data_IF_613385929196
#
_entry.id   IF_613385929196
#
_cell.length_a   1.000
_cell.length_b   1.000
_cell.length_c   1.000
_cell.angle_alpha   90.00
_cell.angle_beta   90.00
_cell.angle_gamma   90.00
#
_symmetry.space_group_name_H-M   'P 1'
#
loop_
_entity.id
_entity.type
_entity.pdbx_description
1 polymer ?
#
# COMPACT_ATOMS: atom_id res chain seq x y z
N UNK A 1 64.91 -1.44 27.34
CA UNK A 1 64.33 -0.82 26.54
C UNK A 1 63.22 -1.23 26.07
N UNK A 2 61.99 -0.47 26.14
CA UNK A 2 60.78 -0.33 25.42
C UNK A 2 60.45 -0.19 24.40
N UNK A 3 59.68 -1.90 23.89
CA UNK A 3 59.29 -1.50 22.52
C UNK A 3 57.98 -0.97 22.76
N UNK A 4 58.16 0.51 22.04
CA UNK A 4 56.82 1.52 21.75
C UNK A 4 56.32 0.49 20.37
N UNK A 5 55.08 -0.25 20.71
CA UNK A 5 54.18 -0.57 19.52
C UNK A 5 53.59 0.47 18.74
N UNK A 6 54.23 0.56 17.80
CA UNK A 6 53.78 1.84 16.57
C UNK A 6 52.10 1.15 16.26
N UNK A 7 51.11 1.85 17.07
CA UNK A 7 49.76 1.24 16.64
C UNK A 7 49.72 1.28 15.11
N UNK A 8 50.10 0.65 14.07
CA UNK A 8 49.42 0.78 12.07
C UNK A 8 48.33 1.60 12.37
N UNK A 9 48.63 3.15 11.40
CA UNK A 9 47.30 3.34 10.70
C UNK A 9 46.33 2.73 10.37
N UNK A 10 45.19 2.44 10.45
CA UNK A 10 44.82 0.81 8.94
C UNK A 10 44.56 1.82 7.43
N UNK A 11 45.20 1.02 6.84
CA UNK A 11 45.14 1.31 5.60
C UNK A 11 44.44 1.10 5.15
N UNK A 12 43.42 2.38 4.08
CA UNK A 12 42.56 2.41 3.40
C UNK A 12 42.45 2.03 1.71
N UNK A 13 43.05 1.01 1.80
CA UNK A 13 43.31 0.12 0.55
C UNK A 13 42.01 -0.25 0.37
N UNK A 14 41.42 -0.22 -0.99
CA UNK A 14 39.94 -0.74 -1.19
C UNK A 14 39.94 -2.06 -1.07
N UNK A 15 40.58 -2.78 -0.96
CA UNK A 15 40.78 -4.02 -0.48
C UNK A 15 40.86 -5.05 0.57
N UNK A 16 41.27 -4.06 1.66
CA UNK A 16 41.55 -4.39 3.11
C UNK A 16 40.89 -4.97 3.56
N UNK A 17 39.56 -5.12 3.04
CA UNK A 17 37.79 -5.75 3.73
C UNK A 17 37.58 -4.23 4.64
N UNK A 18 36.66 -4.56 5.24
CA UNK A 18 35.96 -3.33 5.60
C UNK A 18 35.21 -2.11 5.30
N UNK A 19 35.99 -1.93 3.63
CA UNK A 19 35.23 -1.12 2.49
C UNK A 19 34.03 -1.44 2.40
N UNK A 20 32.93 -0.81 1.96
CA UNK A 20 31.88 -0.78 1.67
C UNK A 20 31.67 -1.02 0.13
N UNK A 21 31.01 -2.29 -0.19
CA UNK A 21 31.09 -2.30 -1.69
C UNK A 21 30.15 -0.90 -2.31
N UNK A 22 30.94 -0.32 -3.64
CA UNK A 22 30.06 0.81 -3.88
C UNK A 22 30.04 2.11 -3.04
N UNK A 23 31.04 1.93 -2.07
CA UNK A 23 30.78 2.83 -1.17
C UNK A 23 29.00 3.51 -0.30
N UNK A 24 28.26 2.29 -0.28
CA UNK A 24 26.66 2.33 0.01
C UNK A 24 27.08 1.63 1.32
N UNK A 25 26.45 2.49 2.07
CA UNK A 25 26.20 2.14 3.67
C UNK A 25 24.95 0.72 3.52
N UNK A 26 25.53 -0.30 4.65
CA UNK A 26 25.20 -1.52 4.32
C UNK A 26 23.32 -1.43 4.93
N UNK A 27 23.06 -0.64 5.74
CA UNK A 27 21.62 -0.40 6.30
C UNK A 27 20.99 0.14 4.85
N UNK A 28 21.58 1.02 4.23
CA UNK A 28 20.89 1.92 2.83
C UNK A 28 20.28 0.24 2.13
N UNK A 29 21.59 -0.62 1.84
CA UNK A 29 21.72 -1.36 1.03
C UNK A 29 20.45 -2.55 1.29
N UNK A 30 20.32 -2.68 2.76
CA UNK A 30 19.36 -3.85 3.05
C UNK A 30 18.02 -3.23 2.96
N UNK A 31 17.59 -1.80 2.57
CA UNK A 31 16.29 -1.24 2.47
C UNK A 31 15.70 -1.50 1.28
N UNK A 32 17.01 -1.44 0.14
CA UNK A 32 16.75 -1.71 -0.93
C UNK A 32 16.57 -2.92 -1.34
N UNK A 33 16.87 -4.38 -0.62
CA UNK A 33 16.69 -5.40 -0.74
C UNK A 33 15.47 -5.69 -0.30
N UNK A 34 14.69 -5.36 0.67
CA UNK A 34 13.67 -5.33 1.30
C UNK A 34 12.42 -5.01 0.46
N UNK A 35 11.98 -3.33 0.15
CA UNK A 35 11.33 -3.18 -0.84
C UNK A 35 11.37 -4.31 -2.18
N UNK A 36 12.40 -4.59 -2.75
CA UNK A 36 12.46 -5.03 -3.51
C UNK A 36 11.58 -6.63 -3.44
N UNK A 37 12.31 -6.76 -2.16
CA UNK A 37 11.36 -8.61 -1.68
C UNK A 37 9.60 -8.07 -1.83
N UNK A 38 9.44 -7.06 -1.32
CA UNK A 38 7.76 -6.66 -0.90
C UNK A 38 7.59 -6.67 -2.77
N UNK A 39 8.27 -5.74 -3.42
CA UNK A 39 7.36 -5.66 -5.04
C UNK A 39 7.50 -7.01 -5.78
N UNK A 40 8.21 -8.08 -5.37
CA UNK A 40 7.87 -9.30 -6.08
C UNK A 40 6.86 -9.73 -5.49
N UNK A 41 6.56 -9.44 -4.31
CA UNK A 41 5.18 -10.33 -3.06
C UNK A 41 4.24 -9.98 -4.33
N UNK A 42 3.90 -8.46 -4.36
CA UNK A 42 2.96 -7.55 -4.81
C UNK A 42 3.07 -8.22 -6.35
N UNK A 43 3.38 -8.56 -6.85
CA UNK A 43 4.03 -8.92 -8.64
C UNK A 43 3.22 -10.42 -8.79
N UNK A 44 3.39 -11.22 -7.78
CA UNK A 44 2.50 -12.79 -7.31
C UNK A 44 0.81 -12.48 -7.69
N UNK A 45 0.55 -11.39 -6.44
CA UNK A 45 -0.59 -11.11 -6.92
C UNK A 45 -1.20 -10.68 -7.85
N UNK A 46 -0.31 -9.85 -8.49
CA UNK A 46 -0.46 -9.08 -9.44
C UNK A 46 -0.65 -9.97 -10.66
N UNK A 47 0.01 -10.92 -10.58
CA UNK A 47 0.00 -11.86 -12.10
C UNK A 47 -1.17 -12.95 -11.58
N UNK A 48 -1.25 -12.94 -10.16
CA UNK A 48 -2.94 -14.31 -10.15
C UNK A 48 -4.21 -13.15 -10.54
N UNK A 49 -4.36 -11.95 -10.22
CA UNK A 49 -4.99 -11.51 -10.25
C UNK A 49 -5.37 -11.15 -11.76
N UNK A 50 -4.40 -10.83 -12.65
CA UNK A 50 -4.24 -11.20 -14.03
C UNK A 50 -4.53 -12.20 -14.58
N UNK A 51 -3.97 -13.26 -14.66
CA UNK A 51 -4.82 -14.72 -14.85
C UNK A 51 -6.09 -14.78 -14.44
N UNK A 52 -6.71 -14.56 -13.42
CA UNK A 52 -8.03 -15.16 -12.98
C UNK A 52 -8.58 -13.88 -13.90
N UNK A 53 -8.08 -12.95 -14.41
CA UNK A 53 -8.90 -11.86 -15.03
C UNK A 53 -9.24 -11.79 -16.42
N UNK A 54 -7.87 -12.82 -17.11
CA UNK A 54 -7.75 -13.33 -18.72
C UNK A 54 -8.64 -14.32 -18.59
N UNK A 55 -9.17 -15.23 -17.80
CA UNK A 55 -10.00 -16.20 -17.52
C UNK A 55 -11.22 -16.20 -17.37
N UNK A 56 -11.53 -14.81 -16.57
CA UNK A 56 -13.39 -14.70 -17.05
C UNK A 56 -13.60 -13.68 -17.62
N UNK A 57 -14.07 -13.92 -18.78
CA UNK A 57 -14.77 -12.47 -19.24
C UNK A 57 -15.81 -11.79 -19.17
N UNK A 58 -15.51 -10.39 -19.43
CA UNK A 58 -16.64 -9.46 -18.58
C UNK A 58 -17.98 -9.90 -18.28
N UNK A 59 -19.08 -9.17 -17.98
CA UNK A 59 -20.34 -9.08 -18.47
C UNK A 59 -20.51 -8.09 -19.63
N UNK A 60 -21.61 -9.19 -20.01
CA UNK A 60 -21.96 -8.81 -21.73
C UNK A 60 -23.52 -8.55 -21.38
N UNK A 61 -24.28 -8.42 -20.12
CA UNK A 61 -25.82 -8.25 -19.79
C UNK A 61 -26.15 -6.79 -19.83
N UNK A 62 -26.90 -6.46 -19.66
CA UNK A 62 -27.64 -4.68 -19.00
C UNK A 62 -27.28 -4.56 -18.00
N UNK A 63 -26.93 -3.52 -17.38
CA UNK A 63 -25.95 -3.29 -16.27
C UNK A 63 -27.10 -2.70 -14.90
N UNK A 64 -28.58 -3.00 -15.70
CA UNK A 64 -29.23 -3.06 -13.79
C UNK A 64 -29.56 -4.29 -13.91
N UNK A 65 -29.18 -5.41 -14.83
CA UNK A 65 -29.39 -7.26 -14.40
C UNK A 65 -28.09 -7.49 -13.93
N UNK A 66 -27.11 -6.62 -13.47
CA UNK A 66 -26.11 -7.11 -13.06
C UNK A 66 -26.32 -7.76 -11.59
N UNK A 67 -25.65 -9.20 -11.92
CA UNK A 67 -25.49 -10.01 -10.61
C UNK A 67 -24.35 -10.60 -10.12
N UNK A 68 -23.98 -10.54 -9.00
CA UNK A 68 -22.12 -11.20 -8.38
C UNK A 68 -22.85 -12.86 -9.06
N UNK A 69 -21.62 -13.07 -9.17
CA UNK A 69 -21.47 -14.71 -9.72
C UNK A 69 -19.83 -14.68 -10.44
N UNK A 70 -19.30 -16.10 -10.04
CA UNK A 70 -18.13 -16.52 -10.32
C UNK A 70 -17.80 -17.23 -12.01
N UNK A 71 -18.79 -16.47 -12.55
CA UNK A 71 -18.77 -17.36 -14.19
C UNK A 71 -18.50 -16.11 -14.77
N UNK A 72 -18.64 -14.79 -14.53
CA UNK A 72 -17.82 -13.59 -15.61
C UNK A 72 -16.91 -12.70 -14.42
N UNK A 73 -16.45 -11.55 -15.18
CA UNK A 73 -15.90 -10.72 -14.08
C UNK A 73 -16.55 -9.32 -13.85
N UNK A 74 -17.01 -8.88 -12.44
CA UNK A 74 -17.77 -8.05 -11.49
C UNK A 74 -17.02 -6.23 -12.52
N UNK A 75 -18.45 -6.10 -12.67
CA UNK A 75 -18.26 -4.58 -12.78
C UNK A 75 -18.28 -3.73 -11.68
N UNK A 76 -17.03 -2.64 -11.71
CA UNK A 76 -16.35 -2.40 -10.36
C UNK A 76 -17.22 -1.16 -9.44
N UNK A 77 -17.98 -0.51 -10.73
CA UNK A 77 -19.23 0.52 -10.30
C UNK A 77 -20.16 0.47 -9.26
N UNK A 78 -20.68 -1.42 -9.71
CA UNK A 78 -21.82 -2.05 -8.52
C UNK A 78 -20.99 -2.53 -7.57
N UNK A 79 -19.76 -2.69 -7.53
CA UNK A 79 -19.03 -3.36 -6.55
C UNK A 79 -18.75 -1.95 -5.07
N UNK A 80 -17.74 -1.21 -5.83
CA UNK A 80 -17.53 0.04 -5.27
C UNK A 80 -18.72 1.25 -4.80
N UNK A 81 -19.68 1.23 -4.53
CA UNK A 81 -20.12 2.03 -4.60
C UNK A 81 -20.71 2.55 -3.16
N UNK A 82 -20.71 2.09 -2.86
CA UNK A 82 -20.66 2.19 -0.97
C UNK A 82 -20.14 3.41 -0.63
N UNK A 83 -20.92 4.67 0.28
CA UNK A 83 -20.50 5.82 0.92
C UNK A 83 -20.39 6.02 2.08
N UNK A 84 -19.90 6.30 3.06
CA UNK A 84 -20.37 6.08 4.77
C UNK A 84 -21.35 7.09 4.59
N UNK A 85 -22.32 6.98 5.39
CA UNK A 85 -23.22 8.37 5.43
C UNK A 85 -24.03 8.11 4.50
N UNK A 86 -23.50 8.32 3.35
CA UNK A 86 -24.67 8.76 2.18
C UNK A 86 -24.80 7.25 1.40
N UNK A 87 -26.05 6.28 1.91
CA UNK A 87 -26.49 5.28 1.51
C UNK A 87 -27.98 5.27 0.82
N UNK A 88 -27.65 5.35 -0.44
CA UNK A 88 -29.10 5.20 -1.93
C UNK A 88 -28.72 6.57 -2.74
N UNK A 89 -27.44 6.71 -2.43
CA UNK A 89 -27.27 7.82 -3.49
C UNK A 89 -26.16 6.82 -4.10
N UNK A 90 -26.16 6.44 -6.07
CA UNK A 90 -25.15 5.96 -6.89
C UNK A 90 -23.95 7.30 -6.85
N UNK A 91 -22.89 6.84 -5.99
CA UNK A 91 -21.47 7.46 -6.74
C UNK A 91 -20.50 6.53 -6.68
N UNK A 92 -20.26 6.05 -7.93
CA UNK A 92 -19.71 4.80 -7.87
C UNK A 92 -18.05 5.20 -8.21
N UNK A 93 -17.16 4.61 -7.78
CA UNK A 93 -16.12 4.46 -6.96
C UNK A 93 -15.24 5.62 -6.62
N UNK A 94 -16.73 7.00 -5.95
CA UNK A 94 -16.10 7.67 -4.80
C UNK A 94 -15.45 7.54 -3.80
N UNK A 95 -15.82 6.57 -3.16
CA UNK A 95 -15.38 6.18 -2.24
C UNK A 95 -13.43 5.84 -2.22
N UNK A 96 -13.58 4.61 -3.15
CA UNK A 96 -12.19 4.73 -3.67
C UNK A 96 -11.13 5.75 -3.92
N UNK A 97 -11.77 7.09 -4.77
CA UNK A 97 -10.87 7.89 -5.27
C UNK A 97 -10.77 8.80 -3.92
N UNK A 98 -11.84 8.62 -3.30
CA UNK A 98 -11.20 9.17 -2.03
C UNK A 98 -10.32 8.76 -1.34
N UNK A 99 -9.89 7.49 -0.56
CA UNK A 99 -9.18 7.06 -0.27
C UNK A 99 -8.02 6.96 -1.16
N UNK A 100 -7.73 6.62 -2.20
CA UNK A 100 -6.48 7.29 -3.20
C UNK A 100 -6.23 8.51 -2.87
N UNK A 101 -7.00 9.55 -2.56
CA UNK A 101 -6.57 10.20 -2.57
C UNK A 101 -5.47 11.09 -1.19
N UNK A 102 -6.57 10.25 -0.19
CA UNK A 102 -5.87 10.20 1.53
C UNK A 102 -4.35 9.73 1.07
N UNK A 103 -4.27 9.06 0.93
CA UNK A 103 -3.01 8.19 0.43
C UNK A 103 -2.16 8.81 -0.54
N UNK A 104 -2.06 9.61 -1.25
CA UNK A 104 -1.33 10.89 -2.14
C UNK A 104 -1.03 12.02 -1.34
N UNK A 105 -2.20 12.21 -0.41
CA UNK A 105 -1.73 13.61 0.24
C UNK A 105 -0.42 13.04 1.49
N UNK A 106 -0.93 11.83 2.22
CA UNK A 106 0.03 11.33 3.22
C UNK A 106 1.70 10.62 2.64
N UNK A 107 1.79 10.75 1.46
CA UNK A 107 2.71 10.53 0.34
C UNK A 107 3.35 12.00 0.46
N UNK A 108 3.11 13.27 0.41
CA UNK A 108 3.11 14.45 0.46
C UNK A 108 3.65 15.02 2.07
N UNK A 109 2.71 14.61 2.93
CA UNK A 109 3.07 14.93 4.06
C UNK A 109 4.60 14.07 4.52
N UNK A 110 4.78 12.84 3.90
CA UNK A 110 6.26 12.05 4.22
C UNK A 110 7.07 13.05 3.41
N UNK A 111 7.18 13.54 2.57
CA UNK A 111 8.53 14.27 1.62
C UNK A 111 8.85 15.38 2.29
N UNK A 112 7.39 15.80 3.16
CA UNK A 112 7.83 17.41 3.71
C UNK A 112 8.61 17.44 4.61
N UNK A 113 8.30 15.97 5.60
CA UNK A 113 9.02 15.08 6.62
C UNK A 113 10.46 15.30 6.61
N UNK A 114 10.49 14.44 5.18
CA UNK A 114 12.07 14.39 5.26
C UNK A 114 12.80 15.22 4.68
N UNK A 115 12.48 16.30 3.73
CA UNK A 115 12.60 17.52 3.83
C UNK A 115 13.05 18.71 4.94
N UNK A 116 12.39 18.58 5.90
CA UNK A 116 11.94 18.89 7.19
C UNK A 116 13.62 18.08 8.22
N UNK A 117 13.45 17.41 7.73
CA UNK A 117 14.64 16.50 8.45
C UNK A 117 16.33 16.47 7.58
N UNK A 118 16.22 16.65 6.80
CA UNK A 118 17.22 17.54 5.63
C UNK A 118 17.81 19.05 6.67
N UNK A 119 16.98 19.80 6.89
CA UNK A 119 17.48 21.25 7.50
C UNK A 119 17.19 20.76 9.01
N UNK A 120 17.45 19.64 9.57
CA UNK A 120 17.35 19.45 11.30
C UNK A 120 15.81 20.05 11.99
N UNK A 121 14.91 20.67 11.68
CA UNK A 121 14.16 21.15 12.14
C UNK A 121 13.49 19.89 12.63
N UNK A 122 13.53 19.79 13.70
CA UNK A 122 12.85 18.80 14.59
C UNK A 122 11.31 19.29 14.93
N UNK A 123 10.98 20.16 14.92
CA UNK A 123 9.43 20.71 15.20
C UNK A 123 8.72 20.11 14.06
N UNK A 124 9.10 20.42 12.44
CA UNK A 124 8.64 20.74 11.51
C UNK A 124 8.92 18.62 11.48
N UNK A 125 9.54 18.49 11.05
CA UNK A 125 9.81 16.56 11.22
C UNK A 125 8.43 16.01 11.96
N UNK A 126 8.39 16.27 13.20
CA UNK A 126 6.86 15.61 14.24
C UNK A 126 6.17 16.26 13.45
N UNK A 127 5.38 17.55 12.98
CA UNK A 127 4.09 18.27 12.91
C UNK A 127 3.80 16.73 11.27
N UNK A 128 4.84 17.39 10.48
CA UNK A 128 5.02 16.64 8.95
C UNK A 128 4.90 14.64 9.26
N UNK A 129 5.55 14.06 10.18
CA UNK A 129 4.93 12.49 10.83
C UNK A 129 3.89 12.90 11.65
N UNK A 130 3.03 13.57 12.35
CA UNK A 130 1.73 13.44 12.91
C UNK A 130 0.99 13.33 11.37
N UNK A 131 0.79 14.49 11.38
CA UNK A 131 -0.12 14.20 9.65
C UNK A 131 -0.10 12.80 8.73
N UNK A 132 1.20 12.59 8.62
CA UNK A 132 1.04 11.20 7.81
C UNK A 132 0.98 10.06 8.38
N UNK A 133 0.91 10.28 9.89
CA UNK A 133 0.46 8.70 10.85
C UNK A 133 -0.84 9.24 11.04
N UNK A 134 -1.67 10.10 10.68
CA UNK A 134 -2.95 10.62 10.81
C UNK A 134 -4.13 10.18 9.34
N UNK A 135 -3.75 10.64 8.19
CA UNK A 135 -3.90 10.33 7.12
C UNK A 135 -3.66 8.59 6.68
N UNK A 136 -2.75 8.33 7.23
CA UNK A 136 -2.29 6.66 7.42
C UNK A 136 -3.58 5.83 8.04
N UNK A 137 -4.07 6.57 9.01
CA UNK A 137 -4.32 5.90 9.55
C UNK A 137 -6.22 5.94 9.72
N UNK A 138 -6.34 7.55 9.11
CA UNK A 138 -8.14 7.42 8.30
C UNK A 138 -8.07 6.63 7.06
N UNK A 139 -6.96 6.46 6.54
CA UNK A 139 -6.81 5.33 5.29
C UNK A 139 -7.21 3.94 5.67
N UNK A 140 -6.58 3.40 6.67
CA UNK A 140 -6.88 2.04 7.42
C UNK A 140 -8.09 1.70 8.01
N UNK A 141 -9.02 3.07 8.49
CA UNK A 141 -10.06 2.94 9.07
C UNK A 141 -11.35 3.12 7.77
N UNK A 142 -11.04 3.74 6.58
CA UNK A 142 -12.19 3.74 5.61
C UNK A 142 -11.45 2.11 5.14
N UNK A 143 -10.59 1.37 5.00
CA UNK A 143 -10.33 0.32 4.56
C UNK A 143 -11.13 -0.96 5.04
N UNK A 144 -10.97 -0.43 6.61
CA UNK A 144 -11.51 -1.26 7.65
C UNK A 144 -12.87 -1.53 7.66
N UNK A 145 -13.77 -0.16 7.12
CA UNK A 145 -14.95 0.07 7.16
C UNK A 145 -15.75 -0.77 5.46
N UNK A 146 -14.90 -0.84 4.67
CA UNK A 146 -15.44 -1.37 3.26
C UNK A 146 -15.40 -2.44 3.01
N UNK A 147 -14.24 -3.45 3.63
CA UNK A 147 -14.32 -4.89 3.81
C UNK A 147 -15.31 -4.84 5.31
N UNK A 148 -15.78 -4.30 6.19
CA UNK A 148 -17.18 -4.64 7.30
C UNK A 148 -18.10 -4.76 6.83
N UNK A 149 -18.26 -3.52 5.57
CA UNK A 149 -19.24 -3.65 4.59
C UNK A 149 -19.66 -4.45 4.11
N UNK A 150 -18.61 -5.09 2.92
CA UNK A 150 -18.61 -6.37 2.34
C UNK A 150 -18.85 -7.60 2.95
N UNK A 151 -18.09 -7.54 3.73
CA UNK A 151 -18.67 -9.34 4.88
C UNK A 151 -19.91 -8.82 5.33
N UNK A 152 -20.35 -7.87 6.11
CA UNK A 152 -21.70 -7.70 6.73
C UNK A 152 -22.78 -7.74 5.70
N UNK A 153 -22.41 -7.36 4.34
CA UNK A 153 -23.54 -7.93 3.31
C UNK A 153 -24.73 -7.28 3.22
N UNK A 154 -25.40 -6.60 1.98
CA UNK A 154 -26.89 -6.56 1.85
C UNK A 154 -27.90 -7.88 1.80
N UNK A 155 -28.56 -8.24 2.60
CA UNK A 155 -29.84 -9.34 2.66
C UNK A 155 -29.76 -10.12 1.13
N UNK A 156 -28.61 -9.85 -0.02
CA UNK A 156 -29.21 -10.74 -1.05
C UNK A 156 -27.88 -11.27 -1.42
N UNK A 157 -26.78 -11.12 -0.72
CA UNK A 157 -24.99 -11.15 -0.98
C UNK A 157 -25.07 -12.55 0.21
N UNK A 158 -25.75 -12.83 1.45
CA UNK A 158 -25.93 -13.86 2.36
C UNK A 158 -26.17 -15.76 1.33
N UNK A 159 -27.57 -15.28 0.72
CA UNK A 159 -27.91 -16.56 -0.06
C UNK A 159 -27.39 -16.83 -0.90
N UNK A 160 -26.53 -18.08 -0.64
CA UNK A 160 -26.26 -19.28 -1.31
C UNK A 160 -26.78 -19.17 -2.80
N UNK A 161 -26.17 -20.03 -3.75
CA UNK A 161 -26.76 -20.17 -5.06
C UNK A 161 -28.27 -21.66 -5.16
N UNK A 162 -28.35 -21.94 -4.16
CA UNK A 162 -29.53 -22.74 -3.66
C UNK A 162 -30.51 -22.17 -2.60
N UNK A 163 -30.60 -20.51 -2.38
CA UNK A 163 -31.33 -20.09 -1.54
C UNK A 163 -31.39 -20.37 -0.50
N UNK A 164 -30.35 -20.80 0.44
CA UNK A 164 -30.10 -20.87 2.07
C UNK A 164 -29.66 -19.92 1.83
N UNK A 165 -29.48 -18.99 3.30
CA UNK A 165 -29.03 -18.07 3.81
C UNK A 165 -27.29 -18.36 4.72
#
# INVERSE_FOLDING_TARGET
MSNTTTLERPNTRTWDGGNEPMKASYGKLMMWFFLLSDTFTFAAFLTTYGLIRHRHLAFVGDYEKFVFSTDYWPIPDKVFNAFPFFHGVDLPLAFVALMTMILILSSVTMVLAVEAGHRMDKKDVEKWLLWTILFGSTFLACQAWEWTHFITGTENGLTLADGSK
#
